data_IF_458068683996
#
_entry.id   IF_458068683996
#
_cell.length_a   1.000
_cell.length_b   1.000
_cell.length_c   1.000
_cell.angle_alpha   90.00
_cell.angle_beta   90.00
_cell.angle_gamma   90.00
#
_symmetry.space_group_name_H-M   'P 1'
#
loop_
_entity.id
_entity.type
_entity.pdbx_description
1 polymer ?
#
# COMPACT_ATOMS: atom_id res chain seq x y z
N UNK A 1 27.21 -14.96 48.46
CA UNK A 1 27.09 -13.97 47.68
C UNK A 1 26.80 -14.01 45.72
N UNK A 2 26.09 -14.43 46.24
CA UNK A 2 24.96 -14.31 44.41
C UNK A 2 23.81 -13.40 43.89
N UNK A 3 24.23 -12.01 43.66
CA UNK A 3 23.33 -11.67 43.18
C UNK A 3 22.40 -11.69 42.05
N UNK A 4 21.14 -11.99 42.12
CA UNK A 4 20.46 -11.84 40.94
C UNK A 4 19.88 -10.34 40.02
N UNK A 5 20.51 -10.19 39.57
CA UNK A 5 20.03 -9.05 38.63
C UNK A 5 18.66 -9.42 37.58
N UNK A 6 17.65 -9.84 37.99
CA UNK A 6 16.42 -9.75 37.73
C UNK A 6 16.37 -8.08 36.48
N UNK A 7 16.78 -8.39 35.60
CA UNK A 7 16.40 -7.19 34.86
C UNK A 7 15.14 -6.98 34.57
N UNK A 8 14.55 -5.97 35.26
CA UNK A 8 13.29 -5.03 34.93
C UNK A 8 13.29 -4.49 33.42
N UNK A 9 12.30 -5.72 32.48
CA UNK A 9 12.02 -4.92 30.95
C UNK A 9 11.10 -3.46 31.60
N UNK A 10 11.11 -2.69 31.56
CA UNK A 10 10.40 -1.51 31.43
C UNK A 10 9.64 -1.91 30.30
N UNK A 11 8.26 -2.17 30.63
CA UNK A 11 7.48 -1.70 29.10
C UNK A 11 6.91 -0.42 29.65
N UNK A 12 7.14 0.06 28.03
CA UNK A 12 6.60 1.48 27.44
C UNK A 12 5.12 1.14 27.38
N UNK A 13 4.81 2.20 28.26
CA UNK A 13 2.89 2.27 27.89
C UNK A 13 2.53 2.49 26.74
N UNK A 14 1.70 1.61 26.41
CA UNK A 14 1.00 1.19 25.44
C UNK A 14 0.37 2.84 25.00
N UNK A 15 1.07 3.23 23.66
CA UNK A 15 0.73 4.59 23.20
C UNK A 15 -0.72 4.82 23.29
N UNK A 16 -1.26 6.14 23.93
CA UNK A 16 -2.63 6.45 24.13
C UNK A 16 -3.33 6.55 22.51
N UNK A 17 -4.76 6.37 22.83
CA UNK A 17 -5.84 6.32 21.97
C UNK A 17 -5.79 7.80 20.84
N UNK A 18 -4.40 7.96 20.25
CA UNK A 18 -4.37 9.17 19.11
C UNK A 18 -5.88 8.85 18.55
N UNK A 19 -6.62 9.89 18.51
CA UNK A 19 -8.00 10.20 17.55
C UNK A 19 -7.46 10.40 16.51
N UNK A 20 -6.86 9.23 15.74
CA UNK A 20 -6.74 9.44 13.96
C UNK A 20 -7.44 9.94 13.45
N UNK A 21 -8.10 11.10 13.03
CA UNK A 21 -8.56 11.57 11.83
C UNK A 21 -8.53 10.78 10.45
N UNK A 22 -9.27 10.01 9.96
CA UNK A 22 -9.35 9.44 8.36
C UNK A 22 -9.97 10.32 7.53
N UNK A 23 -8.64 10.31 6.64
CA UNK A 23 -9.28 11.27 5.39
C UNK A 23 -9.55 10.19 4.65
N UNK A 24 -10.48 10.06 3.72
CA UNK A 24 -11.23 9.39 2.65
C UNK A 24 -11.65 10.19 1.55
N UNK A 25 -11.53 11.26 1.31
CA UNK A 25 -12.12 11.93 0.47
C UNK A 25 -10.78 12.20 -0.29
N UNK A 26 -11.02 11.64 -1.73
CA UNK A 26 -9.52 11.94 -3.18
C UNK A 26 -9.75 13.49 -3.61
N UNK A 27 -10.63 14.28 -3.77
CA UNK A 27 -10.52 15.12 -4.24
C UNK A 27 -9.35 16.38 -2.87
N UNK A 28 -9.85 16.18 -1.55
CA UNK A 28 -9.36 16.45 -0.24
C UNK A 28 -7.46 15.96 -0.28
N UNK A 29 -7.51 14.53 -0.51
CA UNK A 29 -6.43 14.02 -0.30
C UNK A 29 -5.01 14.83 -1.98
N UNK A 30 -5.98 14.56 -2.90
CA UNK A 30 -4.94 15.24 -4.21
C UNK A 30 -4.48 16.84 -3.51
N UNK A 31 -5.59 17.53 -3.23
CA UNK A 31 -5.05 18.91 -2.98
C UNK A 31 -4.19 18.57 -1.88
N UNK A 32 -4.24 18.45 -0.88
CA UNK A 32 -3.38 18.13 0.02
C UNK A 32 -1.98 17.75 -0.25
N UNK A 33 -2.13 16.73 -1.08
CA UNK A 33 -0.94 16.01 -1.68
C UNK A 33 -0.04 17.12 -2.96
N UNK A 34 -0.83 17.93 -3.23
CA UNK A 34 -0.62 18.65 -3.60
C UNK A 34 0.69 20.00 -3.37
N UNK A 35 -0.42 20.56 -2.43
CA UNK A 35 0.50 21.71 -1.04
C UNK A 35 1.47 21.35 -0.46
N UNK A 36 1.75 19.96 0.08
CA UNK A 36 2.76 19.20 0.60
C UNK A 36 4.09 18.39 -0.21
N UNK A 37 4.21 19.00 -1.48
CA UNK A 37 5.07 18.83 -2.39
C UNK A 37 6.41 18.62 -1.68
N UNK A 38 6.84 19.69 -1.12
CA UNK A 38 8.25 20.13 -1.00
C UNK A 38 8.23 19.67 0.76
N UNK A 39 7.13 19.14 0.96
CA UNK A 39 7.14 18.98 2.65
C UNK A 39 7.52 17.36 2.76
N UNK A 40 6.70 16.79 1.52
CA UNK A 40 6.81 15.57 1.42
C UNK A 40 7.89 14.64 0.82
N UNK A 41 8.62 15.82 -0.17
CA UNK A 41 10.20 15.71 -0.59
C UNK A 41 11.27 15.67 0.69
N UNK A 42 11.03 16.67 1.63
CA UNK A 42 11.90 16.63 2.62
C UNK A 42 11.65 15.17 3.91
N UNK A 43 10.34 14.65 3.86
CA UNK A 43 10.06 13.46 4.93
C UNK A 43 10.58 12.43 4.05
N UNK A 44 10.67 12.35 2.75
CA UNK A 44 10.83 10.78 1.96
C UNK A 44 12.78 10.67 2.39
N UNK A 45 13.59 11.99 2.06
CA UNK A 45 14.60 12.27 2.43
C UNK A 45 15.26 11.65 4.26
N UNK A 46 14.27 12.49 4.99
CA UNK A 46 14.31 12.01 6.64
C UNK A 46 14.25 10.90 6.62
N UNK A 47 13.12 9.96 6.35
CA UNK A 47 13.08 8.39 6.28
C UNK A 47 14.01 7.77 5.85
N UNK A 48 15.26 7.98 4.42
CA UNK A 48 16.07 7.27 4.52
C UNK A 48 17.47 7.71 4.77
N UNK A 49 17.51 8.47 5.71
CA UNK A 49 18.34 8.25 6.93
C UNK A 49 17.84 7.71 7.84
N UNK A 50 17.13 7.39 8.84
CA UNK A 50 16.55 6.10 9.69
C UNK A 50 16.91 4.84 10.00
N UNK A 51 16.76 4.32 11.04
CA UNK A 51 17.19 3.28 10.84
C UNK A 51 15.75 2.47 9.88
N UNK A 52 16.05 1.26 8.91
CA UNK A 52 15.50 0.54 8.24
C UNK A 52 14.04 0.36 8.81
N UNK A 53 14.38 -0.50 9.83
CA UNK A 53 14.02 -2.20 10.52
C UNK A 53 12.67 -1.08 11.66
N UNK A 54 13.79 0.19 12.44
CA UNK A 54 12.42 1.03 13.08
C UNK A 54 11.11 1.60 12.01
N UNK A 55 11.64 1.87 10.63
CA UNK A 55 10.68 2.78 9.79
C UNK A 55 9.71 1.09 9.58
N UNK A 56 10.09 0.10 9.29
CA UNK A 56 9.22 -0.78 9.21
C UNK A 56 8.20 -1.03 10.21
N UNK A 57 8.47 -1.28 11.05
CA UNK A 57 7.94 -1.71 12.60
C UNK A 57 6.59 -0.52 12.21
N UNK A 58 7.15 0.96 12.18
CA UNK A 58 6.52 1.91 12.95
C UNK A 58 4.92 1.84 11.38
N UNK A 59 5.75 1.53 10.42
CA UNK A 59 4.67 1.77 9.40
C UNK A 59 3.87 0.77 9.10
N UNK A 60 4.22 -0.60 9.62
CA UNK A 60 3.54 -1.87 10.08
C UNK A 60 2.31 -1.79 10.96
N UNK A 61 2.95 -1.11 12.39
CA UNK A 61 2.13 -0.68 13.29
C UNK A 61 0.85 0.43 12.82
N UNK A 62 0.97 1.72 12.05
CA UNK A 62 0.02 2.54 11.11
C UNK A 62 -0.49 1.63 10.77
N UNK A 63 0.02 1.18 9.84
CA UNK A 63 -1.49 0.12 8.33
C UNK A 63 -2.18 -1.16 9.10
N UNK A 64 -1.78 -1.48 10.14
CA UNK A 64 -2.57 -2.30 11.05
C UNK A 64 -3.70 -1.54 11.76
N UNK A 65 -3.41 -0.39 12.16
CA UNK A 65 -4.05 0.71 12.17
C UNK A 65 -5.67 1.18 11.75
N UNK A 66 -4.94 1.67 10.59
CA UNK A 66 -5.55 2.60 9.79
C UNK A 66 -6.28 1.63 8.13
N UNK A 67 -5.51 0.70 8.16
CA UNK A 67 -5.93 0.09 6.73
C UNK A 67 -7.29 -1.07 7.11
N UNK A 68 -7.90 -0.73 8.05
CA UNK A 68 -8.80 -1.68 8.76
C UNK A 68 -10.41 -0.58 8.47
N UNK A 69 -9.77 0.93 8.83
CA UNK A 69 -11.20 1.92 8.51
C UNK A 69 -10.78 2.42 7.66
N UNK A 70 -10.59 2.07 6.07
CA UNK A 70 -10.70 2.95 4.98
C UNK A 70 -11.87 1.22 3.97
N UNK A 71 -12.23 1.55 3.84
CA UNK A 71 -13.00 0.29 2.70
C UNK A 71 -12.53 1.28 1.18
N UNK A 72 -11.30 -0.22 0.50
CA UNK A 72 -10.76 0.38 -0.65
C UNK A 72 -11.79 0.33 -1.74
N UNK A 73 -12.51 -0.37 -2.05
CA UNK A 73 -13.47 -1.01 -2.48
C UNK A 73 -14.80 0.40 -3.21
N UNK A 74 -14.85 1.56 -1.84
CA UNK A 74 -15.27 3.09 -2.16
C UNK A 74 -14.68 3.36 -2.85
N UNK A 75 -13.40 3.53 -3.28
CA UNK A 75 -12.88 4.72 -4.23
C UNK A 75 -12.13 3.63 -5.77
N UNK A 76 -11.68 1.84 -5.78
CA UNK A 76 -11.58 1.54 -6.32
C UNK A 76 -10.05 1.84 -7.60
N UNK A 77 -10.00 2.66 -6.84
CA UNK A 77 -8.35 3.55 -7.79
C UNK A 77 -7.80 2.59 -7.92
N UNK A 78 -7.06 2.00 -7.23
CA UNK A 78 -5.69 0.71 -7.86
C UNK A 78 -6.43 0.13 -8.71
N UNK A 79 -7.76 -0.42 -8.71
CA UNK A 79 -8.46 -1.08 -9.73
C UNK A 79 -8.63 -0.40 -11.47
N UNK A 80 -8.38 0.76 -11.12
CA UNK A 80 -8.66 1.85 -11.95
C UNK A 80 -7.64 2.46 -13.29
N UNK A 81 -6.39 2.50 -12.40
CA UNK A 81 -4.96 3.13 -12.69
C UNK A 81 -3.95 2.02 -12.51
N UNK A 82 -3.77 1.14 -11.43
CA UNK A 82 -2.47 -0.04 -11.41
C UNK A 82 -2.87 -0.85 -13.11
N UNK A 83 -1.20 -0.85 -13.36
CA UNK A 83 -0.82 -1.86 -14.11
C UNK A 83 -0.57 -3.04 -13.21
N UNK A 84 -0.66 -4.47 -13.51
CA UNK A 84 -1.07 -5.64 -12.56
C UNK A 84 -0.01 -7.04 -13.50
N UNK A 85 1.21 -7.03 -13.00
CA UNK A 85 2.36 -8.39 -13.47
C UNK A 85 0.83 -9.62 -12.95
N UNK A 86 0.83 -10.86 -13.69
CA UNK A 86 -0.06 -12.09 -13.47
C UNK A 86 1.17 -12.90 -13.77
N UNK A 87 0.73 -13.93 -12.62
CA UNK A 87 1.57 -15.39 -13.13
C UNK A 87 0.90 -16.48 -13.88
N UNK A 88 1.52 -17.28 -14.17
CA UNK A 88 1.05 -18.15 -14.74
C UNK A 88 -0.21 -18.94 -14.38
N UNK A 89 -0.03 -19.57 -12.77
CA UNK A 89 -0.91 -19.72 -12.25
C UNK A 89 -1.89 -19.24 -11.97
N UNK A 90 -2.11 -17.68 -11.88
CA UNK A 90 -3.00 -16.47 -11.40
C UNK A 90 -4.10 -16.51 -12.50
N UNK A 91 -3.10 -16.45 -13.91
CA UNK A 91 -4.05 -16.78 -15.24
C UNK A 91 -4.67 -18.58 -15.62
N UNK A 92 -4.49 -19.01 -15.37
CA UNK A 92 -4.85 -20.59 -14.86
C UNK A 92 -6.02 -20.46 -13.86
N UNK A 93 -5.87 -19.30 -12.53
CA UNK A 93 -6.94 -19.81 -12.13
C UNK A 93 -8.27 -18.82 -12.36
N UNK A 94 -8.16 -17.35 -12.89
CA UNK A 94 -8.93 -16.56 -13.47
C UNK A 94 -9.24 -17.17 -14.83
N UNK A 95 -9.00 -18.08 -15.70
CA UNK A 95 -9.48 -18.55 -16.79
C UNK A 95 -10.86 -19.80 -16.30
N UNK A 96 -10.28 -20.33 -15.04
CA UNK A 96 -11.46 -21.20 -14.55
C UNK A 96 -12.32 -20.60 -13.74
N UNK A 97 -12.36 -19.53 -13.32
CA UNK A 97 -13.24 -18.67 -12.97
C UNK A 97 -13.87 -17.98 -13.57
N UNK A 98 -13.67 -17.84 -14.94
CA UNK A 98 -14.72 -17.38 -16.03
C UNK A 98 -14.77 -18.59 -16.58
N UNK A 99 -14.71 -19.69 -16.91
CA UNK A 99 -15.17 -20.91 -17.24
C UNK A 99 -14.48 -20.13 -18.46
N UNK A 100 -13.48 -20.32 -18.98
CA UNK A 100 -12.88 -20.45 -20.55
C UNK A 100 -11.43 -20.89 -20.12
N UNK A 101 -10.96 -21.32 -21.64
CA UNK A 101 -10.25 -21.97 -21.49
C UNK A 101 -8.38 -21.00 -21.27
N UNK A 102 -7.49 -21.43 -21.00
CA UNK A 102 -6.49 -20.37 -20.69
C UNK A 102 -5.59 -19.49 -22.36
N UNK A 103 -5.68 -20.10 -23.00
CA UNK A 103 -5.35 -19.51 -24.29
C UNK A 103 -6.61 -18.27 -24.71
N UNK A 104 -7.64 -18.38 -24.81
CA UNK A 104 -9.10 -17.73 -24.50
C UNK A 104 -9.18 -16.23 -23.69
N UNK A 105 -8.14 -16.95 -22.26
CA UNK A 105 -8.11 -15.60 -21.15
C UNK A 105 -6.65 -15.16 -21.50
N UNK A 106 -5.69 -15.45 -22.31
CA UNK A 106 -4.57 -15.05 -22.62
C UNK A 106 -4.98 -13.68 -23.44
N UNK A 107 -5.48 -14.49 -24.66
CA UNK A 107 -5.79 -13.55 -25.89
C UNK A 107 -6.71 -12.63 -25.38
N UNK A 108 -7.75 -12.34 -24.62
CA UNK A 108 -8.52 -11.73 -23.93
C UNK A 108 -8.47 -11.04 -23.35
N UNK A 109 -6.85 -10.73 -22.36
CA UNK A 109 -6.81 -10.35 -20.82
C UNK A 109 -5.31 -10.05 -20.59
N UNK A 110 -4.80 -10.51 -21.22
CA UNK A 110 -3.04 -10.56 -20.89
C UNK A 110 -2.45 -9.87 -22.18
N UNK A 111 -1.29 -9.01 -21.90
CA UNK A 111 -0.59 -8.31 -22.64
C UNK A 111 0.69 -9.32 -22.18
N UNK A 112 1.81 -10.09 -23.22
CA UNK A 112 3.05 -10.81 -22.90
C UNK A 112 3.94 -9.71 -23.55
N UNK A 113 4.88 -9.74 -22.93
CA UNK A 113 6.66 -8.89 -23.18
C UNK A 113 7.32 -9.65 -23.04
N UNK A 114 8.74 -9.31 -22.83
CA UNK A 114 10.07 -10.14 -22.64
C UNK A 114 9.94 -10.50 -21.41
N UNK A 115 11.03 -11.57 -21.37
CA UNK A 115 11.22 -12.24 -19.93
C UNK A 115 9.98 -12.87 -19.15
N UNK A 116 9.14 -13.64 -20.37
CA UNK A 116 7.77 -14.31 -19.99
C UNK A 116 7.35 -13.24 -18.73
N UNK A 117 6.97 -11.84 -18.89
CA UNK A 117 6.74 -11.14 -18.20
C UNK A 117 5.20 -11.23 -18.83
N UNK A 118 3.78 -10.70 -17.84
CA UNK A 118 2.55 -11.16 -18.68
C UNK A 118 1.48 -10.14 -17.31
N UNK A 119 1.30 -9.34 -18.00
CA UNK A 119 0.41 -8.05 -17.42
C UNK A 119 -1.16 -8.15 -18.00
N UNK A 120 -2.09 -7.56 -17.30
CA UNK A 120 -3.82 -6.55 -17.41
C UNK A 120 -3.46 -5.82 -19.25
N UNK A 121 -4.14 -6.56 -20.09
CA UNK A 121 -3.44 -5.46 -21.06
C UNK A 121 -4.37 -4.37 -21.51
N UNK A 122 -5.11 -3.76 -20.22
CA UNK A 122 -6.07 -2.57 -20.41
C UNK A 122 -6.14 -2.31 -18.58
N UNK A 123 -6.15 -0.77 -18.80
CA UNK A 123 -6.54 0.11 -17.74
C UNK A 123 -7.53 1.01 -17.99
N UNK A 124 -8.90 1.14 -17.17
CA UNK A 124 -9.22 0.33 -16.21
C UNK A 124 -9.14 -1.23 -16.46
N UNK A 125 -8.97 -1.89 -15.39
CA UNK A 125 -8.94 -3.42 -15.19
C UNK A 125 -9.75 -4.22 -15.95
N UNK A 126 -9.86 -5.30 -16.73
CA UNK A 126 -11.32 -5.91 -17.20
C UNK A 126 -12.25 -6.16 -16.55
N UNK A 127 -11.68 -6.63 -14.94
CA UNK A 127 -12.53 -7.17 -14.03
C UNK A 127 -13.24 -5.79 -13.01
N UNK A 128 -12.96 -4.93 -13.73
CA UNK A 128 -13.26 -4.09 -12.78
C UNK A 128 -15.36 -3.23 -12.98
N UNK A 129 -15.63 -3.51 -11.99
CA UNK A 129 -17.29 -3.10 -12.27
C UNK A 129 -17.63 -2.72 -10.20
N UNK A 130 -18.30 -1.19 -10.32
CA UNK A 130 -19.01 -0.46 -9.49
C UNK A 130 -17.83 -0.78 -8.24
N UNK A 131 -16.72 0.06 -8.75
CA UNK A 131 -15.01 0.22 -8.01
C UNK A 131 -14.82 -1.07 -7.22
N UNK A 132 -15.77 -2.39 -7.42
CA UNK A 132 -15.12 -3.51 -6.84
C UNK A 132 -14.74 -4.51 -7.77
N UNK A 133 -13.53 -5.41 -7.83
CA UNK A 133 -13.45 -6.71 -8.39
C UNK A 133 -14.67 -7.66 -9.05
N UNK A 134 -14.80 -8.06 -9.96
CA UNK A 134 -15.71 -8.91 -10.25
C UNK A 134 -15.43 -10.42 -10.01
N UNK A 135 -13.87 -10.77 -10.30
CA UNK A 135 -12.96 -11.74 -9.82
C UNK A 135 -12.30 -12.01 -8.45
N UNK A 136 -13.16 -11.15 -7.12
CA UNK A 136 -13.09 -10.56 -6.39
C UNK A 136 -11.57 -11.75 -5.45
N UNK A 137 -12.09 -12.92 -4.98
CA UNK A 137 -11.65 -13.67 -4.69
C UNK A 137 -10.20 -14.27 -5.21
N UNK A 138 -10.59 -14.02 -6.63
CA UNK A 138 -9.49 -14.61 -7.26
C UNK A 138 -8.61 -13.39 -8.13
N UNK A 139 -8.38 -12.56 -7.17
CA UNK A 139 -7.74 -11.29 -7.94
C UNK A 139 -6.16 -11.54 -7.98
N UNK A 140 -5.77 -11.02 -9.03
CA UNK A 140 -4.24 -10.88 -8.70
C UNK A 140 -2.93 -10.50 -7.40
N UNK A 141 -2.26 -11.04 -7.33
CA UNK A 141 -1.24 -11.03 -6.23
C UNK A 141 -1.44 -9.56 -5.80
N UNK A 142 -0.73 -8.65 -6.93
CA UNK A 142 -0.22 -7.72 -6.97
C UNK A 142 -1.77 -6.74 -6.60
N UNK A 143 -2.85 -7.17 -7.23
CA UNK A 143 -4.12 -6.14 -6.10
C UNK A 143 -4.79 -6.83 -5.15
N UNK A 144 -4.04 -7.67 -4.47
CA UNK A 144 -4.05 -8.27 -2.99
C UNK A 144 -3.37 -7.52 -2.05
N UNK A 145 -2.05 -7.41 -2.75
CA UNK A 145 -1.00 -6.92 -1.80
C UNK A 145 -0.56 -5.14 -1.97
N UNK A 146 -1.30 -5.13 -2.69
CA UNK A 146 -1.19 -3.06 -3.08
C UNK A 146 -2.29 -2.89 -1.43
N UNK A 147 -1.68 -1.69 -0.68
CA UNK A 147 -0.68 -0.73 -0.99
C UNK A 147 0.92 -1.30 -0.56
N UNK A 148 0.77 -2.69 -0.25
CA UNK A 148 2.16 -3.59 0.58
C UNK A 148 2.96 -2.69 1.73
N UNK A 149 2.61 -1.88 2.20
CA UNK A 149 2.50 -1.02 3.70
C UNK A 149 3.38 -2.23 4.75
N UNK A 150 2.48 -3.38 4.48
CA UNK A 150 3.07 -4.35 5.83
C UNK A 150 4.51 -5.07 5.15
N UNK A 151 4.86 -5.10 3.87
CA UNK A 151 6.49 -5.66 3.47
C UNK A 151 7.53 -4.79 4.13
N UNK A 152 8.67 -5.34 4.19
CA UNK A 152 9.95 -4.83 4.77
C UNK A 152 10.31 -4.17 4.06
N UNK A 153 11.37 -3.28 3.70
CA UNK A 153 12.63 -2.37 3.66
C UNK A 153 11.71 -1.57 2.73
N UNK A 154 10.58 -0.61 3.55
CA UNK A 154 9.99 0.50 3.09
C UNK A 154 10.41 1.43 2.53
N UNK A 155 11.45 1.87 2.98
CA UNK A 155 12.73 3.01 2.76
C UNK A 155 13.40 2.97 1.15
N UNK A 156 13.32 1.40 0.35
CA UNK A 156 13.70 1.06 -0.56
C UNK A 156 12.29 1.63 -1.02
N UNK A 157 11.30 1.41 -1.27
CA UNK A 157 9.57 1.16 -1.74
C UNK A 157 9.31 2.67 -2.23
N UNK A 158 9.82 3.97 -0.79
CA UNK A 158 9.30 5.25 -0.70
C UNK A 158 8.85 6.06 -2.13
N UNK A 159 9.61 5.28 -3.53
CA UNK A 159 9.52 6.39 -4.86
C UNK A 159 7.77 5.80 -5.28
N UNK A 160 7.20 3.95 -5.03
CA UNK A 160 6.27 3.40 -5.46
C UNK A 160 5.21 3.96 -4.33
N UNK A 161 5.30 4.00 -2.73
CA UNK A 161 4.46 4.37 -2.47
C UNK A 161 4.29 5.86 -2.46
N UNK A 162 4.93 7.03 -2.52
CA UNK A 162 4.51 8.43 -2.77
C UNK A 162 4.22 8.96 -4.18
N UNK A 163 4.38 7.42 -5.39
CA UNK A 163 3.37 7.91 -6.47
C UNK A 163 1.87 7.89 -6.19
N UNK A 164 1.39 7.45 -5.46
CA UNK A 164 0.14 6.74 -4.59
C UNK A 164 -0.40 7.75 -3.75
N UNK A 165 0.47 8.35 -2.99
CA UNK A 165 0.05 9.08 -1.95
C UNK A 165 -0.89 9.83 -2.38
N UNK A 166 -1.00 10.69 -3.61
CA UNK A 166 -2.04 11.75 -3.95
C UNK A 166 -3.58 10.98 -4.18
N UNK A 167 -3.58 10.18 -4.23
CA UNK A 167 -4.58 8.31 -4.99
C UNK A 167 -5.47 7.65 -3.99
N UNK A 168 -4.46 7.31 -2.98
CA UNK A 168 -5.05 6.56 -1.92
C UNK A 168 -4.92 6.44 -0.45
N UNK A 169 -5.99 6.41 -0.07
CA UNK A 169 -6.59 7.11 1.43
C UNK A 169 -5.45 6.27 2.11
N UNK A 170 -5.67 5.21 1.94
CA UNK A 170 -4.73 4.11 2.89
C UNK A 170 -3.12 4.97 3.35
N UNK A 171 -2.27 5.29 1.85
CA UNK A 171 -1.02 5.46 2.01
C UNK A 171 -0.95 7.17 2.44
N UNK A 172 -2.01 7.63 1.76
CA UNK A 172 -2.13 9.01 2.55
C UNK A 172 -2.08 8.83 4.00
N UNK A 173 -2.98 8.37 4.98
CA UNK A 173 -2.74 8.62 6.26
C UNK A 173 -1.71 7.70 7.07
N UNK A 174 -1.30 6.72 6.35
CA UNK A 174 -0.14 6.19 6.74
C UNK A 174 1.03 6.90 6.75
N UNK A 175 1.15 7.92 5.45
CA UNK A 175 2.38 8.73 5.69
C UNK A 175 2.50 9.77 6.60
N UNK A 176 1.12 10.63 6.72
CA UNK A 176 0.53 11.58 7.41
C UNK A 176 1.13 11.38 8.87
N UNK A 177 0.48 10.81 9.37
CA UNK A 177 0.80 9.66 10.37
C UNK A 177 2.54 9.46 11.21
N UNK A 178 3.29 8.84 10.08
CA UNK A 178 4.77 8.45 10.30
C UNK A 178 5.03 9.73 10.16
N UNK A 179 4.65 10.50 9.67
CA UNK A 179 5.76 11.92 9.73
C UNK A 179 5.42 12.65 11.43
N UNK A 180 4.35 12.38 11.96
CA UNK A 180 3.84 12.94 13.56
C UNK A 180 4.71 11.88 14.77
N UNK A 181 4.35 10.65 14.23
CA UNK A 181 5.04 9.15 14.99
C UNK A 181 6.80 9.74 14.61
N UNK A 182 7.24 9.89 14.12
CA UNK A 182 8.76 10.08 13.55
C UNK A 182 9.53 11.05 13.92
N UNK A 183 8.30 12.03 14.71
CA UNK A 183 9.10 13.38 14.82
C UNK A 183 9.73 14.41 13.78
N UNK A 184 8.84 13.90 12.60
CA UNK A 184 9.26 15.06 11.31
C UNK A 184 9.55 16.63 11.50
N UNK A 185 10.30 16.98 11.43
CA UNK A 185 9.76 18.67 11.47
C UNK A 185 10.55 19.20 10.11
N UNK A 186 9.59 19.84 9.58
CA UNK A 186 9.39 20.36 7.89
C UNK A 186 10.65 21.58 8.54
N UNK A 187 11.62 21.61 7.69
CA UNK A 187 12.60 23.09 7.92
C UNK A 187 11.90 23.83 6.42
N UNK A 188 12.25 25.05 6.82
CA UNK A 188 11.60 25.96 6.48
C UNK A 188 12.96 26.71 5.56
#
# INVERSE_FOLDING_TARGET
MRINHASKRNRLPLPQIISLTIHTSLPFIAEVANEKQEENLQFVNFLKERNSEEVDEEVQRLNQLIEPKIDCTSCGNCCKSLMVNITAEEADRAAARLQITREVFDERYVEKGSYELMIMNKMPCHFLANNACTIYEDRFAGCREFPALHLPQFTQRLFSVMMHYERCPIIFNVMEELKTTTGFQQKI
#
